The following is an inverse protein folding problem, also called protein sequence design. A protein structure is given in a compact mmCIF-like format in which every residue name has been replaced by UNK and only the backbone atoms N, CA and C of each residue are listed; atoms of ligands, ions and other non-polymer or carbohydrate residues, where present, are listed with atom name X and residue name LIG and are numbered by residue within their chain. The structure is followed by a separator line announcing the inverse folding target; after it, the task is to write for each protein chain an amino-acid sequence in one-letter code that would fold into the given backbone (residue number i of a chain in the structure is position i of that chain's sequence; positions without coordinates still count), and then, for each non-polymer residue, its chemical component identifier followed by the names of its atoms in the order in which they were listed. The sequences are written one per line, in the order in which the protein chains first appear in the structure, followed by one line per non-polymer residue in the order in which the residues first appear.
data_IF_624055283024
#
_entry.id   IF_624055283024
#
_cell.length_a   1.000
_cell.length_b   1.000
_cell.length_c   1.000
_cell.angle_alpha   90.00
_cell.angle_beta   90.00
_cell.angle_gamma   90.00
#
_symmetry.space_group_name_H-M   'P 1'
#
loop_
_entity.id
_entity.type
_entity.pdbx_description
1 polymer ?
#
# COMPACT_ATOMS: atom_id res chain seq x y z
N UNK A 1 -3.11 -0.36 28.22
CA UNK A 1 -3.28 -0.89 27.03
C UNK A 1 -2.65 -2.61 26.83
N UNK A 2 -3.10 -3.55 26.76
CA UNK A 2 -2.73 -4.82 27.24
C UNK A 2 -2.49 -5.25 26.02
N UNK A 3 -2.56 -5.09 24.37
CA UNK A 3 -1.79 -5.92 23.04
C UNK A 3 -1.44 -4.52 22.42
N UNK A 4 -0.10 -4.65 21.97
CA UNK A 4 0.66 -4.11 21.02
C UNK A 4 0.60 -4.78 20.01
N UNK A 5 0.64 -4.27 18.82
CA UNK A 5 0.60 -4.81 17.18
C UNK A 5 1.65 -5.76 17.09
N UNK A 6 1.68 -7.16 16.50
CA UNK A 6 2.74 -7.86 16.04
C UNK A 6 4.03 -6.94 15.36
N UNK A 7 5.17 -7.90 16.20
CA UNK A 7 6.56 -7.10 15.64
C UNK A 7 6.51 -7.31 13.91
N UNK A 8 6.91 -6.39 13.82
CA UNK A 8 6.90 -5.95 11.93
C UNK A 8 5.73 -5.74 11.23
N UNK A 9 4.82 -5.36 12.45
CA UNK A 9 4.08 -4.26 11.61
C UNK A 9 3.67 -2.89 12.46
N UNK A 10 3.62 -2.04 11.74
CA UNK A 10 3.28 -0.45 11.92
C UNK A 10 1.56 0.18 11.90
N UNK A 11 1.44 1.04 12.46
CA UNK A 11 0.01 1.51 12.31
C UNK A 11 0.39 2.54 10.77
N UNK A 12 -0.41 2.84 10.12
CA UNK A 12 0.60 4.25 9.05
C UNK A 12 -1.36 4.86 9.56
N UNK A 13 -0.45 6.15 10.50
CA UNK A 13 -1.38 7.02 10.81
C UNK A 13 -1.89 8.34 10.14
N UNK A 14 -2.60 9.31 10.52
CA UNK A 14 -2.92 10.65 9.95
C UNK A 14 -1.63 11.31 9.64
N UNK A 15 -0.97 12.21 8.94
CA UNK A 15 0.39 12.36 8.37
C UNK A 15 1.35 11.97 8.14
N UNK A 16 0.96 10.53 7.85
CA UNK A 16 2.29 9.04 7.00
C UNK A 16 0.95 8.93 6.02
N UNK A 17 0.14 8.66 6.26
CA UNK A 17 -0.99 7.95 4.99
C UNK A 17 -0.96 8.73 3.89
N UNK A 18 -1.23 9.96 3.82
CA UNK A 18 -1.38 11.20 2.75
C UNK A 18 -0.37 10.95 1.76
N UNK A 19 1.40 10.85 2.81
CA UNK A 19 2.60 10.94 1.88
C UNK A 19 2.81 9.11 0.81
N UNK A 20 2.33 8.56 1.23
CA UNK A 20 1.83 6.67 0.65
C UNK A 20 0.43 7.00 -0.28
N UNK A 21 -0.63 7.62 -0.28
CA UNK A 21 -1.00 8.00 -1.01
C UNK A 21 -0.57 8.63 -2.30
N UNK A 22 0.17 9.91 -1.79
CA UNK A 22 0.82 10.71 -3.29
C UNK A 22 1.57 9.83 -4.04
N UNK A 23 2.61 9.29 -3.35
CA UNK A 23 3.85 8.40 -4.02
C UNK A 23 2.76 6.98 -4.88
N UNK A 24 1.73 6.58 -3.96
CA UNK A 24 0.79 5.73 -4.95
C UNK A 24 0.28 5.80 -6.47
N UNK A 25 -0.25 7.28 -6.26
CA UNK A 25 -0.98 8.08 -6.95
C UNK A 25 0.01 8.50 -8.12
N UNK A 26 1.35 8.66 -7.62
CA UNK A 26 2.45 9.28 -9.06
C UNK A 26 2.71 7.86 -10.27
N UNK A 27 3.03 6.59 -8.85
CA UNK A 27 2.96 5.63 -9.49
C UNK A 27 1.96 5.07 -10.58
N UNK A 28 1.01 5.32 -10.05
CA UNK A 28 -0.28 4.80 -10.59
C UNK A 28 -0.17 5.60 -12.10
N UNK A 29 0.10 6.44 -11.98
CA UNK A 29 -0.27 8.02 -13.28
C UNK A 29 0.90 7.47 -14.32
N UNK A 30 2.55 7.28 -13.23
CA UNK A 30 2.95 7.19 -14.62
C UNK A 30 3.03 5.28 -15.61
N UNK A 31 2.13 4.17 -14.73
CA UNK A 31 1.98 3.03 -14.80
C UNK A 31 1.31 3.40 -16.69
N UNK A 32 -0.31 4.37 -15.86
CA UNK A 32 -1.13 4.53 -17.08
C UNK A 32 -0.73 5.42 -18.05
N UNK A 33 0.52 5.70 -18.13
CA UNK A 33 1.09 7.19 -19.40
C UNK A 33 1.65 5.47 -20.65
N UNK A 34 2.48 4.69 -19.57
CA UNK A 34 2.61 4.00 -20.78
C UNK A 34 1.66 2.35 -20.80
N UNK A 35 0.51 2.46 -20.41
CA UNK A 35 -0.60 1.81 -21.43
C UNK A 35 -0.81 0.41 -19.99
N UNK A 36 -0.03 0.45 -18.85
CA UNK A 36 -0.33 -0.76 -18.16
C UNK A 36 -1.55 -0.27 -17.52
N UNK A 37 -2.16 -1.84 -16.89
CA UNK A 37 -3.25 -1.73 -15.71
C UNK A 37 -2.90 -2.32 -14.96
N UNK A 38 -3.78 -1.87 -13.71
CA UNK A 38 -4.07 -2.50 -12.21
C UNK A 38 -4.58 -3.69 -12.11
N UNK A 39 -3.49 -5.07 -11.81
CA UNK A 39 -4.02 -5.96 -11.63
C UNK A 39 -3.73 -6.24 -9.91
N UNK A 40 -5.39 -6.57 -9.37
CA UNK A 40 -5.01 -7.06 -7.98
C UNK A 40 -5.42 -8.76 -7.39
N UNK A 41 -4.26 -9.25 -6.81
CA UNK A 41 -4.35 -11.11 -6.87
C UNK A 41 -4.43 -10.73 -5.01
N UNK A 42 -4.84 -12.06 -4.65
CA UNK A 42 -5.16 -12.36 -3.04
C UNK A 42 -4.21 -12.03 -2.69
N UNK A 43 -4.20 -11.65 -0.89
CA UNK A 43 -2.72 -11.24 -0.29
C UNK A 43 -2.28 -12.51 0.11
N UNK A 44 -3.13 -13.63 0.40
CA UNK A 44 -2.25 -15.03 0.73
C UNK A 44 -2.65 -15.72 -0.59
N UNK A 45 -1.53 -16.84 -1.19
CA UNK A 45 -2.10 -17.74 -1.87
C UNK A 45 -1.49 -19.06 -1.14
N UNK A 46 -1.94 -20.45 -2.45
CA UNK A 46 -0.91 -21.37 -1.11
C UNK A 46 0.03 -22.21 -1.84
N UNK A 47 0.75 -22.55 -1.24
CA UNK A 47 2.33 -22.38 -1.41
C UNK A 47 2.61 -24.30 -1.51
#
# INVERSE_FOLDING_TARGET
MLTSGPRGTKDILPGVVEQWQQFEGLVRDMCRRYNYREIRTPIFEHT
#
